data_IF_497292548569
#
_entry.id   IF_497292548569
#
_cell.length_a   1.000
_cell.length_b   1.000
_cell.length_c   1.000
_cell.angle_alpha   90.00
_cell.angle_beta   90.00
_cell.angle_gamma   90.00
#
_symmetry.space_group_name_H-M   'P 1'
#
loop_
_entity.id
_entity.type
_entity.pdbx_description
1 polymer ?
#
# COMPACT_ATOMS: atom_id res chain seq x y z
N UNK A 1 19.55 -22.08 0.12
CA UNK A 1 18.36 -20.97 0.04
C UNK A 1 18.40 -20.18 1.25
N UNK A 2 18.80 -18.91 1.62
CA UNK A 2 18.85 -17.56 2.16
C UNK A 2 18.13 -17.22 2.63
N UNK A 3 17.02 -17.79 3.69
CA UNK A 3 15.44 -16.91 4.09
C UNK A 3 15.85 -15.94 4.59
N UNK A 4 15.82 -14.78 3.59
CA UNK A 4 16.02 -13.40 4.01
C UNK A 4 14.72 -12.83 4.63
N UNK A 5 15.17 -12.40 5.47
CA UNK A 5 14.01 -12.60 6.69
C UNK A 5 12.67 -11.25 6.32
N UNK A 6 11.54 -11.17 6.01
CA UNK A 6 10.88 -10.48 5.31
C UNK A 6 10.87 -9.11 6.64
N UNK A 7 11.21 -8.16 6.31
CA UNK A 7 10.66 -6.78 6.67
C UNK A 7 10.06 -5.91 6.57
N UNK A 8 9.22 -5.06 7.21
CA UNK A 8 8.64 -3.81 6.93
C UNK A 8 9.32 -3.02 5.95
N UNK A 9 10.33 -2.40 5.89
CA UNK A 9 11.41 -1.53 5.42
C UNK A 9 11.54 -1.92 3.51
N UNK A 10 12.10 -3.31 3.57
CA UNK A 10 12.50 -4.08 2.82
C UNK A 10 10.82 -3.76 1.84
N UNK A 11 9.72 -4.55 2.26
CA UNK A 11 8.55 -4.59 1.41
C UNK A 11 8.49 -2.84 1.16
N UNK A 12 8.14 -2.26 1.81
CA UNK A 12 7.97 -0.71 1.35
C UNK A 12 8.88 -0.15 0.22
N UNK A 13 10.15 -0.39 0.89
CA UNK A 13 11.44 -0.03 -0.22
C UNK A 13 11.41 -0.67 -2.21
N UNK A 14 10.65 -2.25 -1.80
CA UNK A 14 10.21 -2.77 -2.63
C UNK A 14 9.32 -2.28 -3.72
N UNK A 15 8.49 -1.48 -3.16
CA UNK A 15 6.93 -1.07 -3.52
C UNK A 15 7.36 0.79 -3.87
N UNK A 16 8.08 1.59 -3.52
CA UNK A 16 8.76 2.97 -3.43
C UNK A 16 8.78 2.75 -4.79
N UNK A 17 9.09 2.50 -5.78
CA UNK A 17 9.57 2.80 -7.05
C UNK A 17 8.41 2.45 -7.56
N UNK A 18 7.86 3.44 -8.41
CA UNK A 18 6.99 3.56 -9.54
C UNK A 18 6.79 2.71 -10.39
N UNK A 19 7.96 1.88 -11.13
CA UNK A 19 7.95 1.25 -11.83
C UNK A 19 8.02 -0.52 -11.71
N UNK A 20 8.60 -1.12 -9.92
CA UNK A 20 8.36 -1.95 -9.36
C UNK A 20 6.84 -1.75 -8.68
N UNK A 21 5.93 -0.76 -8.53
CA UNK A 21 4.94 -1.10 -8.25
C UNK A 21 4.09 -1.12 -9.43
N UNK A 22 4.07 -0.70 -10.33
CA UNK A 22 3.18 -1.01 -11.80
C UNK A 22 3.81 -2.39 -11.88
N UNK A 23 4.81 -2.68 -11.71
CA UNK A 23 5.13 -4.42 -12.40
C UNK A 23 4.04 -5.17 -11.20
N UNK A 24 4.51 -4.93 -9.90
CA UNK A 24 3.65 -5.73 -9.23
C UNK A 24 2.38 -5.47 -9.44
N UNK A 25 1.64 -4.63 -10.20
CA UNK A 25 -0.23 -4.74 -10.35
C UNK A 25 -0.04 -5.31 -11.81
N UNK A 26 0.68 -5.13 -11.92
CA UNK A 26 0.72 -6.30 -13.64
C UNK A 26 0.93 -7.37 -13.56
N UNK A 27 1.93 -8.22 -12.46
CA UNK A 27 1.88 -9.41 -12.21
C UNK A 27 0.32 -9.77 -11.51
N UNK A 28 -0.40 -8.68 -10.80
CA UNK A 28 -1.62 -9.05 -9.68
C UNK A 28 -2.57 -9.32 -11.34
N UNK A 29 -2.47 -8.70 -12.05
CA UNK A 29 -3.23 -8.63 -13.09
C UNK A 29 -3.05 -10.12 -14.26
N UNK A 30 -2.01 -10.58 -14.03
CA UNK A 30 -1.88 -11.63 -14.81
C UNK A 30 -1.09 -11.05 -16.46
N UNK A 31 -0.64 -9.73 -16.26
CA UNK A 31 -0.32 -9.29 -17.64
C UNK A 31 1.19 -9.26 -17.96
N UNK A 32 2.19 -10.44 -17.34
CA UNK A 32 3.49 -10.65 -17.51
C UNK A 32 3.47 -11.49 -19.12
N UNK A 33 3.89 -10.90 -19.93
CA UNK A 33 3.83 -11.32 -21.26
C UNK A 33 5.52 -11.82 -21.40
N UNK A 34 6.56 -13.05 -21.84
CA UNK A 34 6.67 -13.88 -22.30
C UNK A 34 8.08 -12.99 -22.75
N UNK A 35 7.18 -12.11 -23.77
CA UNK A 35 8.26 -11.51 -24.67
C UNK A 35 9.04 -10.31 -23.93
N UNK A 36 8.63 -9.54 -22.72
CA UNK A 36 8.92 -8.12 -21.65
C UNK A 36 9.89 -8.92 -21.43
N UNK A 37 10.00 -10.07 -20.64
CA UNK A 37 10.79 -11.02 -19.81
C UNK A 37 12.22 -11.37 -21.00
N UNK A 38 11.79 -10.71 -22.22
CA UNK A 38 12.92 -11.33 -23.38
C UNK A 38 13.71 -9.97 -24.11
N UNK A 39 12.69 -8.75 -23.98
CA UNK A 39 13.48 -7.63 -24.28
C UNK A 39 13.42 -6.33 -23.38
N UNK A 40 13.20 -6.93 -22.32
CA UNK A 40 12.29 -5.39 -21.23
C UNK A 40 11.12 -5.01 -21.96
N UNK A 41 10.47 -4.27 -21.25
CA UNK A 41 9.16 -3.16 -21.31
C UNK A 41 9.52 -1.83 -22.33
N UNK A 42 9.01 -1.43 -22.82
CA UNK A 42 9.11 0.00 -23.61
C UNK A 42 9.85 1.28 -22.48
N UNK A 43 9.13 0.70 -21.43
CA UNK A 43 9.66 2.02 -20.10
C UNK A 43 11.16 1.05 -19.00
N UNK A 44 11.04 -0.23 -19.34
CA UNK A 44 12.27 -0.52 -18.82
C UNK A 44 13.24 -1.16 -19.49
N UNK A 45 14.77 -0.86 -18.93
CA UNK A 45 15.81 -1.79 -19.80
C UNK A 45 15.55 -3.67 -18.98
N UNK A 46 16.27 -4.37 -19.66
CA UNK A 46 16.05 -5.62 -19.16
C UNK A 46 16.74 -5.87 -17.62
N UNK A 47 17.95 -5.09 -17.55
CA UNK A 47 18.46 -4.92 -16.74
C UNK A 47 17.45 -4.69 -15.22
N UNK A 48 16.69 -3.49 -15.32
CA UNK A 48 15.70 -2.67 -14.57
C UNK A 48 14.40 -3.65 -14.08
N UNK A 49 13.97 -4.28 -15.05
CA UNK A 49 13.00 -5.13 -14.91
C UNK A 49 13.34 -6.23 -14.22
N UNK A 50 14.81 -7.20 -14.52
CA UNK A 50 15.08 -7.87 -13.73
C UNK A 50 15.40 -8.28 -12.23
N UNK A 51 15.79 -7.23 -12.26
CA UNK A 51 16.25 -6.40 -10.52
C UNK A 51 14.93 -5.69 -9.43
N UNK A 52 14.34 -5.56 -10.87
CA UNK A 52 12.85 -5.10 -9.68
C UNK A 52 12.14 -6.34 -9.55
N UNK A 53 12.11 -7.29 -10.32
CA UNK A 53 11.33 -8.51 -10.00
C UNK A 53 12.04 -9.31 -8.92
N UNK A 54 13.54 -9.17 -8.78
CA UNK A 54 13.93 -10.10 -7.98
C UNK A 54 13.86 -9.40 -6.64
N UNK A 55 13.43 -8.11 -6.69
CA UNK A 55 13.27 -7.17 -4.99
C UNK A 55 11.96 -7.47 -5.07
N UNK A 56 11.05 -8.12 -5.47
CA UNK A 56 9.40 -8.15 -5.24
C UNK A 56 9.58 -10.05 -4.64
N UNK A 57 10.70 -10.19 -5.27
CA UNK A 57 10.65 -11.42 -5.12
C UNK A 57 11.50 -11.96 -3.41
N UNK A 58 12.43 -11.31 -3.65
CA UNK A 58 13.01 -11.22 -1.98
C UNK A 58 12.35 -10.94 -1.38
N UNK A 59 11.75 -10.03 -1.37
CA UNK A 59 10.83 -8.92 -0.34
C UNK A 59 9.29 -9.91 -0.07
N UNK A 60 9.03 -11.20 -0.52
CA UNK A 60 7.94 -12.00 -0.56
C UNK A 60 6.29 -11.84 -1.33
N UNK A 61 6.53 -10.58 -1.96
CA UNK A 61 5.30 -10.20 -2.46
C UNK A 61 5.39 -10.80 -3.65
N UNK A 62 6.13 -11.25 -4.35
CA UNK A 62 5.64 -12.51 -5.84
C UNK A 62 6.75 -13.73 -5.45
N UNK A 63 6.00 -15.01 -6.11
CA UNK A 63 6.55 -15.80 -6.45
C UNK A 63 7.19 -15.64 -7.95
N UNK A 64 8.05 -16.83 -8.88
CA UNK A 64 8.13 -17.50 -9.72
C UNK A 64 7.93 -19.31 -9.53
N UNK A 65 7.34 -19.54 -10.59
CA UNK A 65 7.15 -21.08 -10.88
C UNK A 65 6.97 -21.21 -11.94
N UNK A 66 7.99 -22.30 -12.37
CA UNK A 66 8.02 -22.94 -14.02
C UNK A 66 7.86 -20.84 -14.92
N UNK A 67 8.90 -20.73 -14.67
CA UNK A 67 8.80 -19.45 -15.42
C UNK A 67 7.92 -18.00 -14.97
N UNK A 68 6.64 -18.26 -14.59
CA UNK A 68 5.03 -17.75 -14.18
C UNK A 68 5.33 -17.34 -13.10
N UNK A 69 5.54 -15.67 -12.92
CA UNK A 69 5.14 -14.76 -12.33
C UNK A 69 4.20 -14.72 -11.57
N UNK A 70 3.33 -14.78 -10.11
CA UNK A 70 2.59 -14.59 -9.20
C UNK A 70 2.23 -14.01 -7.78
N UNK A 71 0.92 -13.57 -7.63
CA UNK A 71 1.52 -13.06 -6.05
C UNK A 71 1.34 -14.02 -4.97
N UNK A 72 2.37 -13.75 -4.38
CA UNK A 72 1.98 -14.82 -2.92
C UNK A 72 1.06 -14.63 -2.15
N UNK A 73 0.24 -15.29 -0.90
CA UNK A 73 -0.63 -15.13 -0.42
C UNK A 73 -0.27 -13.78 0.50
N UNK A 74 1.18 -13.69 1.37
CA UNK A 74 1.50 -12.24 1.89
C UNK A 74 1.13 -11.22 0.72
N UNK A 75 1.46 -11.15 -0.50
CA UNK A 75 1.33 -10.15 -1.73
C UNK A 75 0.34 -9.99 -2.17
N UNK A 76 -0.78 -10.35 -1.55
CA UNK A 76 -1.97 -10.54 -1.81
C UNK A 76 -2.73 -9.57 -0.48
N UNK A 77 -2.20 -9.71 0.13
CA UNK A 77 -2.71 -9.41 1.52
C UNK A 77 -2.12 -7.36 1.22
N UNK A 78 -0.68 -7.64 1.09
CA UNK A 78 -0.19 -5.92 0.66
C UNK A 78 -0.69 -5.01 -0.07
N UNK A 79 -1.03 -6.14 -1.84
CA UNK A 79 -1.53 -5.31 -2.90
C UNK A 79 -2.92 -4.48 -2.23
N UNK A 80 -3.75 -5.22 -1.11
CA UNK A 80 -5.33 -4.86 -0.64
C UNK A 80 -4.95 -3.59 0.24
N UNK A 81 -3.98 -3.54 1.11
CA UNK A 81 -3.58 -2.96 1.86
C UNK A 81 -3.14 -1.29 0.97
N UNK A 82 -2.50 -1.59 0.01
CA UNK A 82 -1.68 -0.34 -1.09
C UNK A 82 -3.00 -0.16 -1.59
N UNK A 83 -3.65 -0.91 -1.92
CA UNK A 83 -5.25 -0.75 -2.37
C UNK A 83 -6.37 0.59 -1.89
N UNK A 84 -6.25 0.03 -0.25
CA UNK A 84 -6.82 0.82 0.45
C UNK A 84 -5.99 2.81 0.55
N UNK A 85 -4.63 2.67 0.97
CA UNK A 85 -3.45 3.59 0.73
C UNK A 85 -3.76 4.85 -0.37
N UNK A 86 -3.69 3.92 -1.91
CA UNK A 86 -4.53 4.62 -2.59
C UNK A 86 -5.63 5.51 -3.06
N UNK A 87 -6.42 4.72 -2.20
CA UNK A 87 -7.91 5.48 -2.21
C UNK A 87 -7.76 6.32 -0.88
N UNK A 88 -7.13 5.84 -0.25
CA UNK A 88 -7.23 7.19 1.01
C UNK A 88 -6.03 8.59 0.12
N UNK A 89 -5.19 8.35 -0.15
CA UNK A 89 -4.49 9.16 -1.36
C UNK A 89 -5.46 10.54 -2.11
N UNK A 90 -6.18 9.62 -2.74
CA UNK A 90 -7.34 10.11 -3.39
C UNK A 90 -8.28 11.23 -2.48
N UNK A 91 -8.52 10.46 -1.35
CA UNK A 91 -9.34 11.50 -0.37
C UNK A 91 -8.69 12.17 0.59
N UNK A 92 -7.71 12.75 0.08
CA UNK A 92 -6.27 13.42 1.07
C UNK A 92 -6.90 14.83 1.51
N UNK A 93 -7.55 15.26 0.59
CA UNK A 93 -8.39 16.76 0.69
C UNK A 93 -9.49 16.02 1.48
N UNK A 94 -10.67 15.17 1.99
CA UNK A 94 -11.05 14.85 2.76
C UNK A 94 -10.78 15.07 4.22
N UNK A 95 -9.66 14.01 4.36
CA UNK A 95 -8.88 13.87 5.90
C UNK A 95 -8.25 15.40 6.01
N UNK A 96 -7.84 16.19 5.68
CA UNK A 96 -7.47 17.45 5.71
C UNK A 96 -8.44 18.35 6.06
N UNK A 97 -9.59 18.51 5.34
CA UNK A 97 -11.16 19.24 6.19
C UNK A 97 -11.39 18.66 7.50
N UNK A 98 -11.34 16.93 8.14
CA UNK A 98 -11.59 16.63 8.83
C UNK A 98 -10.75 17.10 10.19
N UNK A 99 -9.28 17.26 9.80
CA UNK A 99 -8.61 17.71 10.43
C UNK A 99 -8.55 19.01 10.93
N UNK A 100 -8.92 19.71 10.41
CA UNK A 100 -9.10 21.56 10.54
C UNK A 100 -10.39 21.38 11.12
N UNK A 101 -11.45 20.40 11.45
CA UNK A 101 -12.91 20.43 11.97
C UNK A 101 -12.66 20.28 13.24
N UNK A 102 -11.92 19.37 14.09
CA UNK A 102 -10.98 18.38 14.87
C UNK A 102 -10.78 19.57 15.80
N UNK A 103 -11.00 19.51 16.96
CA UNK A 103 -10.27 20.79 17.53
C UNK A 103 -10.88 22.13 17.50
N UNK A 104 -11.82 22.78 16.36
CA UNK A 104 -12.56 23.50 16.51
C UNK A 104 -13.51 23.58 17.61
N UNK A 105 -13.50 24.98 18.37
CA UNK A 105 -14.13 24.70 19.75
C UNK A 105 -15.85 25.12 19.08
N UNK A 106 -16.34 25.26 18.26
CA UNK A 106 -16.90 25.55 17.22
C UNK A 106 -18.60 24.38 16.95
N UNK A 107 -17.73 22.77 17.09
CA UNK A 107 -18.80 21.92 16.33
C UNK A 107 -18.43 20.98 17.47
N UNK A 108 -19.91 20.76 18.06
CA UNK A 108 -20.43 19.22 18.62
C UNK A 108 -19.72 18.26 18.16
N UNK A 109 -19.20 16.88 19.33
CA UNK A 109 -18.87 15.55 18.21
C UNK A 109 -19.60 15.27 17.75
N UNK A 110 -21.13 15.04 17.60
CA UNK A 110 -22.24 14.65 16.81
C UNK A 110 -21.71 15.32 15.57
N UNK A 111 -21.82 16.54 15.46
CA UNK A 111 -21.99 17.10 14.16
C UNK A 111 -20.44 17.16 13.54
N UNK A 112 -19.50 16.65 14.01
CA UNK A 112 -18.08 16.67 13.32
C UNK A 112 -18.25 14.86 13.09
N UNK A 113 -18.68 14.16 13.50
CA UNK A 113 -19.13 12.58 12.67
C UNK A 113 -20.19 12.73 11.78
N UNK A 114 -21.09 13.22 11.68
CA UNK A 114 -21.76 13.56 10.54
C UNK A 114 -21.22 13.82 9.51
N UNK A 115 -20.02 15.08 9.61
CA UNK A 115 -19.78 15.72 8.35
C UNK A 115 -18.11 14.37 8.01
N UNK A 116 -17.77 13.80 9.03
CA UNK A 116 -16.60 12.68 8.71
C UNK A 116 -17.55 11.84 7.61
N UNK A 117 -19.34 11.27 8.29
CA UNK A 117 -19.40 10.58 7.40
C UNK A 117 -19.53 10.87 5.84
N UNK A 118 -20.14 12.02 5.80
CA UNK A 118 -20.34 13.05 4.50
C UNK A 118 -19.49 12.96 3.89
N UNK A 119 -17.78 13.51 4.00
CA UNK A 119 -17.08 13.53 3.34
C UNK A 119 -16.35 12.13 3.02
N UNK A 120 -16.32 11.61 3.66
CA UNK A 120 -15.56 9.98 3.94
C UNK A 120 -16.16 8.95 2.93
N UNK A 121 -17.74 8.89 3.12
CA UNK A 121 -19.26 8.04 3.01
C UNK A 121 -19.09 7.40 4.26
N UNK A 122 -20.05 6.41 3.85
CA UNK A 122 -19.85 4.78 5.15
C UNK A 122 -19.36 3.92 5.07
N UNK A 123 -18.68 3.67 6.02
CA UNK A 123 -17.72 2.87 5.87
C UNK A 123 -16.02 2.96 5.70
N UNK A 124 -15.62 3.99 5.69
CA UNK A 124 -14.22 4.35 5.37
C UNK A 124 -13.60 4.37 7.01
N UNK A 125 -14.21 4.72 8.02
CA UNK A 125 -13.71 4.63 9.71
C UNK A 125 -13.62 3.31 10.40
N UNK A 126 -13.87 2.19 9.29
CA UNK A 126 -13.62 0.38 10.10
C UNK A 126 -12.07 0.32 10.47
N UNK A 127 -10.97 1.40 10.21
CA UNK A 127 -9.73 1.52 10.99
C UNK A 127 -9.98 2.26 12.71
N UNK A 128 -10.25 0.99 13.63
CA UNK A 128 -10.67 1.86 15.11
C UNK A 128 -8.69 2.29 15.19
N UNK A 129 -8.84 3.94 14.88
CA UNK A 129 -7.18 4.48 15.78
C UNK A 129 -8.08 4.71 17.40
N UNK A 130 -7.51 3.88 17.69
CA UNK A 130 -7.32 3.85 19.22
C UNK A 130 -6.54 4.75 19.76
N UNK A 131 -6.92 6.20 20.25
CA UNK A 131 -6.76 7.42 20.51
C UNK A 131 -6.02 7.20 21.97
N UNK A 132 -6.30 5.91 22.19
CA UNK A 132 -6.26 5.99 24.27
C UNK A 132 -5.32 5.56 24.81
N UNK A 133 -4.00 5.71 24.07
CA UNK A 133 -2.74 4.87 24.48
C UNK A 133 -1.41 5.59 24.48
N UNK A 134 -1.40 7.05 23.98
CA UNK A 134 -0.37 8.17 24.14
C UNK A 134 -0.70 9.05 25.13
N UNK A 135 -1.66 8.89 26.20
CA UNK A 135 -2.21 10.14 27.07
C UNK A 135 -1.43 9.43 28.78
N UNK A 136 -1.00 8.15 28.98
CA UNK A 136 -0.67 7.55 30.00
C UNK A 136 0.59 7.36 30.49
N UNK A 137 1.68 7.88 29.35
CA UNK A 137 3.07 7.95 29.93
C UNK A 137 3.68 9.07 30.25
N UNK A 138 2.89 10.46 30.90
CA UNK A 138 3.53 11.38 32.43
C UNK A 138 3.12 11.17 33.74
N UNK A 139 2.91 10.12 33.92
CA UNK A 139 2.97 10.36 35.20
C UNK A 139 3.39 8.62 36.37
N UNK A 140 4.52 8.50 36.15
CA UNK A 140 4.92 7.90 37.53
C UNK A 140 6.82 8.17 37.74
#
# INVERSE_FOLDING_TARGET
MTHTRINIPNVLLSLADEHAYRLFQRVAAGQIHHDELRTGSSELTKKQYYSRLSRLINSGLIARRDGVYSLTAFGKVVLNSMTQVERAVNDVWKFKALDSIEGSEGFPSEEQQKIAELLLGKGVMAVPYEDDKVARSVKS
#
